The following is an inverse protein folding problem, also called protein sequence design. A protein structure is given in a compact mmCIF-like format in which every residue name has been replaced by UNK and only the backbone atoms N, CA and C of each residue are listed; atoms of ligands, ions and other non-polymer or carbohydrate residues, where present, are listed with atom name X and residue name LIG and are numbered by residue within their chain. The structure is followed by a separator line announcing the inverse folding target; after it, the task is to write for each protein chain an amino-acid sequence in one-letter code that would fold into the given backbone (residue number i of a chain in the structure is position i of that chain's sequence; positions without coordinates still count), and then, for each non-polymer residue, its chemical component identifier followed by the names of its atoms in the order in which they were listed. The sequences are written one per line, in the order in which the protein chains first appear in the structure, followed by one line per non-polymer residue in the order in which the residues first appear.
data_IF_721060129969
#
_entry.id   IF_721060129969
#
_cell.length_a   1.000
_cell.length_b   1.000
_cell.length_c   1.000
_cell.angle_alpha   90.00
_cell.angle_beta   90.00
_cell.angle_gamma   90.00
#
_symmetry.space_group_name_H-M   'P 1'
#
loop_
_entity.id
_entity.type
_entity.pdbx_description
1 polymer ?
#
# COMPACT_ATOMS: atom_id res chain seq x y z
N UNK A 1 15.06 -9.44 0.97
CA UNK A 1 15.06 -9.40 -0.88
C UNK A 1 16.06 -10.34 -0.75
N UNK A 2 15.41 -11.49 -1.21
CA UNK A 2 16.43 -12.88 -1.67
C UNK A 2 16.37 -13.10 -3.72
N UNK A 3 17.38 -12.49 -3.76
CA UNK A 3 17.42 -12.76 -5.05
C UNK A 3 18.51 -13.85 -5.62
N UNK A 4 17.08 -14.70 -5.18
CA UNK A 4 17.77 -16.21 -5.72
C UNK A 4 17.73 -16.22 -7.66
N UNK A 5 18.95 -15.65 -7.76
CA UNK A 5 20.01 -16.05 -8.88
C UNK A 5 20.20 -17.46 -9.30
N UNK A 6 19.25 -18.11 -9.68
CA UNK A 6 19.60 -19.41 -10.30
C UNK A 6 20.34 -19.54 -11.46
N UNK A 7 22.04 -18.88 -11.26
CA UNK A 7 23.20 -19.17 -11.98
C UNK A 7 22.99 -20.53 -11.79
N UNK A 8 23.91 -21.05 -13.38
CA UNK A 8 24.24 -22.39 -13.20
C UNK A 8 25.39 -22.90 -12.32
N UNK A 9 25.38 -22.93 -11.23
CA UNK A 9 26.59 -22.66 -9.89
C UNK A 9 26.74 -24.30 -9.62
N UNK A 10 26.54 -25.33 -10.46
CA UNK A 10 27.29 -26.65 -9.68
C UNK A 10 28.53 -27.13 -10.41
N UNK A 11 29.28 -26.30 -11.27
CA UNK A 11 30.12 -26.92 -11.38
C UNK A 11 31.12 -26.28 -10.65
N UNK A 12 31.46 -25.09 -10.52
CA UNK A 12 32.29 -23.85 -10.30
C UNK A 12 32.47 -23.50 -8.27
N UNK A 13 31.92 -24.11 -7.59
CA UNK A 13 31.71 -24.70 -6.29
C UNK A 13 32.55 -25.54 -6.34
N UNK A 14 32.58 -26.84 -7.39
CA UNK A 14 33.81 -27.69 -7.78
C UNK A 14 34.98 -27.44 -7.28
N UNK A 15 35.31 -26.19 -8.07
CA UNK A 15 36.92 -26.02 -8.58
C UNK A 15 37.53 -25.46 -7.25
N UNK A 16 36.69 -24.76 -6.19
CA UNK A 16 37.05 -24.01 -5.32
C UNK A 16 36.30 -25.13 -4.04
N UNK A 17 35.78 -25.55 -4.09
CA UNK A 17 35.75 -26.97 -2.43
C UNK A 17 36.49 -28.03 -2.89
N UNK A 18 37.31 -27.92 -4.25
CA UNK A 18 38.28 -29.45 -4.09
C UNK A 18 39.64 -28.98 -3.86
N UNK A 19 40.14 -29.72 -2.44
CA UNK A 19 40.78 -30.25 -1.48
C UNK A 19 41.88 -30.79 -2.08
N UNK A 20 41.86 -31.03 -3.09
CA UNK A 20 43.09 -32.16 -3.96
C UNK A 20 44.15 -31.22 -5.23
N UNK A 21 45.22 -31.41 -5.17
CA UNK A 21 45.61 -30.56 -5.88
C UNK A 21 46.15 -31.07 -7.05
N UNK A 22 45.26 -30.10 -8.41
CA UNK A 22 45.23 -30.00 -9.67
C UNK A 22 46.78 -30.76 -10.59
N UNK A 23 45.98 -31.57 -11.01
CA UNK A 23 47.58 -32.11 -11.95
C UNK A 23 47.49 -31.21 -13.25
N UNK A 24 48.99 -30.90 -13.80
CA UNK A 24 49.53 -29.86 -14.72
C UNK A 24 48.72 -30.07 -16.04
N UNK A 25 48.03 -30.88 -16.17
CA UNK A 25 47.40 -31.07 -17.48
C UNK A 25 45.90 -30.47 -17.49
N UNK A 26 45.58 -30.79 -16.04
CA UNK A 26 43.98 -29.93 -15.80
C UNK A 26 44.36 -28.60 -15.59
N UNK A 27 45.47 -28.19 -14.80
CA UNK A 27 45.35 -26.80 -14.79
C UNK A 27 45.34 -26.24 -16.29
N UNK A 28 46.30 -26.47 -16.76
CA UNK A 28 46.43 -25.71 -18.16
C UNK A 28 44.98 -25.77 -18.53
N UNK A 29 44.28 -26.36 -18.49
CA UNK A 29 42.73 -26.64 -18.96
C UNK A 29 42.07 -25.30 -18.13
N UNK A 30 42.20 -25.25 -16.90
CA UNK A 30 41.21 -24.63 -15.55
C UNK A 30 41.76 -22.69 -15.66
N UNK A 31 43.23 -22.85 -16.16
CA UNK A 31 43.84 -21.70 -15.53
C UNK A 31 43.36 -20.80 -16.21
N UNK A 32 43.02 -20.59 -17.50
CA UNK A 32 42.32 -19.34 -18.22
C UNK A 32 41.08 -19.27 -17.85
N UNK A 33 40.14 -20.41 -16.99
CA UNK A 33 38.88 -19.90 -16.22
C UNK A 33 39.23 -19.36 -14.99
N UNK A 34 40.37 -20.07 -14.33
CA UNK A 34 40.90 -19.27 -12.81
C UNK A 34 40.53 -17.57 -13.21
N UNK A 35 41.51 -17.39 -14.14
CA UNK A 35 42.14 -16.32 -14.54
C UNK A 35 41.25 -14.87 -14.60
N UNK A 36 40.19 -15.60 -15.76
CA UNK A 36 38.74 -14.91 -16.11
C UNK A 36 37.88 -14.45 -15.04
N UNK A 37 38.18 -15.69 -14.13
CA UNK A 37 37.51 -15.78 -12.74
C UNK A 37 38.04 -14.79 -11.96
N UNK A 38 39.67 -14.96 -11.47
CA UNK A 38 39.95 -13.61 -10.49
C UNK A 38 40.13 -12.51 -10.93
N UNK A 39 39.42 -11.83 -12.42
CA UNK A 39 39.53 -10.72 -12.91
C UNK A 39 38.19 -10.29 -13.23
N UNK A 40 37.22 -11.08 -13.29
CA UNK A 40 35.97 -10.79 -12.66
C UNK A 40 35.66 -10.50 -11.40
N UNK A 41 36.05 -11.28 -10.50
CA UNK A 41 36.01 -11.28 -9.19
C UNK A 41 36.37 -9.79 -8.25
N UNK A 42 37.53 -9.15 -9.05
CA UNK A 42 37.35 -7.86 -8.11
C UNK A 42 35.92 -6.76 -8.24
N UNK A 43 35.68 -6.66 -9.22
CA UNK A 43 34.37 -5.30 -9.37
C UNK A 43 33.07 -6.23 -8.85
N UNK A 44 33.13 -7.47 -8.99
CA UNK A 44 31.98 -8.76 -8.11
C UNK A 44 32.48 -8.29 -6.57
N UNK A 45 33.24 -8.72 -6.09
CA UNK A 45 33.51 -8.41 -4.66
C UNK A 45 33.61 -7.08 -4.17
N UNK A 46 34.32 -6.19 -4.77
CA UNK A 46 33.97 -4.80 -4.37
C UNK A 46 32.14 -4.53 -4.63
N UNK A 47 31.55 -4.77 -5.58
CA UNK A 47 30.19 -4.96 -5.30
C UNK A 47 29.65 -5.26 -4.05
N UNK A 48 29.93 -6.45 -3.54
CA UNK A 48 29.99 -7.12 -2.74
C UNK A 48 29.67 -7.15 -1.07
N UNK A 49 31.14 -6.34 -1.40
CA UNK A 49 31.89 -5.85 -0.25
C UNK A 49 31.01 -4.03 0.38
N UNK A 50 30.56 -3.51 -0.97
CA UNK A 50 29.87 -2.65 -0.47
C UNK A 50 28.65 -2.63 -0.15
N UNK A 51 27.40 -4.03 -0.94
CA UNK A 51 26.44 -4.32 -0.48
C UNK A 51 26.66 -4.86 0.98
N UNK A 52 27.45 -5.02 1.75
CA UNK A 52 27.51 -5.61 3.19
C UNK A 52 27.86 -4.14 3.78
N UNK A 53 28.52 -3.69 3.33
CA UNK A 53 28.91 -1.94 4.27
C UNK A 53 27.13 -1.57 4.17
N UNK A 54 26.40 -1.65 3.25
CA UNK A 54 24.96 -0.79 3.01
C UNK A 54 24.32 -1.11 3.94
N UNK A 55 24.21 -2.71 4.07
CA UNK A 55 23.56 -3.89 4.81
C UNK A 55 23.60 -3.27 6.50
N UNK A 56 25.04 -2.97 6.88
CA UNK A 56 25.18 -2.88 7.95
C UNK A 56 25.33 -1.35 8.71
N UNK A 57 25.22 -0.52 7.58
CA UNK A 57 24.48 0.88 7.75
C UNK A 57 23.35 0.95 8.01
N UNK A 58 22.70 0.26 7.16
CA UNK A 58 20.73 0.12 6.78
C UNK A 58 20.62 -0.81 8.12
N UNK A 59 21.37 -1.47 8.96
CA UNK A 59 20.55 -2.23 10.26
C UNK A 59 21.23 -0.91 11.37
N UNK A 60 21.90 -0.54 11.84
CA UNK A 60 21.78 0.56 12.41
C UNK A 60 20.80 1.57 12.62
N UNK A 61 20.15 2.02 11.22
CA UNK A 61 19.58 2.96 11.07
C UNK A 61 18.23 1.90 11.18
N UNK A 62 17.83 0.61 11.26
CA UNK A 62 16.79 -0.16 11.69
C UNK A 62 16.80 0.06 12.93
N UNK A 63 17.60 -0.31 13.64
CA UNK A 63 17.87 -0.17 15.16
C UNK A 63 17.33 1.30 15.70
N UNK A 64 17.61 1.96 15.60
CA UNK A 64 16.72 3.44 15.78
C UNK A 64 15.87 3.31 15.17
N UNK A 65 15.47 2.92 14.22
CA UNK A 65 14.03 3.60 14.09
C UNK A 65 13.05 1.97 14.39
N UNK A 66 13.36 1.26 15.09
CA UNK A 66 12.29 0.25 15.35
C UNK A 66 12.29 0.81 16.85
N UNK A 67 13.31 1.54 17.37
CA UNK A 67 13.12 1.59 18.69
C UNK A 67 12.35 2.74 18.87
N UNK A 68 12.42 3.99 17.50
CA UNK A 68 11.14 4.86 17.88
C UNK A 68 9.97 4.04 17.56
N UNK A 69 9.67 3.69 16.70
CA UNK A 69 8.42 2.66 16.12
C UNK A 69 7.99 2.17 17.19
N UNK A 70 8.65 1.50 18.56
CA UNK A 70 7.92 0.81 19.99
C UNK A 70 7.78 1.75 20.37
N UNK A 71 7.69 3.38 20.67
CA UNK A 71 7.06 3.66 21.54
C UNK A 71 6.04 4.42 21.34
N UNK A 72 5.77 4.22 19.85
CA UNK A 72 4.11 4.94 19.31
C UNK A 72 3.14 3.82 19.84
N UNK A 73 2.05 4.17 19.74
CA UNK A 73 0.83 3.24 19.86
C UNK A 73 0.85 2.70 18.38
N UNK A 74 -0.07 1.18 18.26
CA UNK A 74 0.61 0.39 16.90
C UNK A 74 -0.16 0.72 15.85
N UNK A 75 -1.56 1.82 16.00
CA UNK A 75 -1.99 2.46 14.52
C UNK A 75 -1.00 3.82 14.19
N UNK A 76 -0.36 4.67 15.20
CA UNK A 76 1.05 5.15 14.87
C UNK A 76 2.19 4.73 14.01
N UNK A 77 2.17 3.41 14.90
CA UNK A 77 3.25 2.47 13.99
C UNK A 77 2.94 2.54 12.47
N UNK A 78 1.67 1.79 12.46
CA UNK A 78 1.64 1.73 11.07
C UNK A 78 1.32 2.97 10.00
N UNK A 79 1.04 3.92 10.29
CA UNK A 79 1.05 5.22 9.49
C UNK A 79 2.39 5.85 9.38
N UNK A 80 3.72 5.40 9.94
CA UNK A 80 4.62 5.86 10.04
C UNK A 80 5.08 5.24 8.75
N UNK A 81 6.25 6.22 8.57
CA UNK A 81 6.86 6.20 6.91
C UNK A 81 7.69 4.29 6.85
N UNK A 82 7.78 3.72 5.71
CA UNK A 82 8.46 2.44 6.16
C UNK A 82 9.74 2.24 6.16
N UNK A 83 10.78 1.16 6.73
CA UNK A 83 11.95 1.81 7.23
C UNK A 83 12.62 2.00 6.22
N UNK A 84 12.40 1.60 4.54
CA UNK A 84 13.32 2.13 3.57
C UNK A 84 13.15 3.90 2.96
N UNK A 85 11.85 4.33 3.14
CA UNK A 85 11.76 5.94 3.23
C UNK A 85 13.21 6.25 4.93
N UNK A 86 12.88 5.87 5.55
CA UNK A 86 14.01 6.15 6.82
C UNK A 86 15.34 6.20 6.83
N UNK A 87 16.09 5.20 5.72
CA UNK A 87 16.97 5.10 4.99
C UNK A 87 17.66 6.31 4.15
N UNK A 88 15.86 7.35 3.36
CA UNK A 88 16.43 7.90 2.65
C UNK A 88 16.51 9.51 3.49
N UNK A 89 16.15 9.78 4.51
CA UNK A 89 15.67 10.82 5.31
C UNK A 89 17.24 12.10 5.27
N UNK A 90 17.24 12.97 5.27
CA UNK A 90 18.27 14.01 4.80
C UNK A 90 19.27 13.86 6.00
N UNK A 91 20.65 13.34 5.63
CA UNK A 91 21.68 13.22 6.35
C UNK A 91 21.80 11.56 6.31
N UNK A 92 21.09 11.20 6.97
CA UNK A 92 20.83 9.69 6.85
C UNK A 92 21.33 8.96 5.62
N UNK A 93 20.29 9.34 4.47
CA UNK A 93 20.40 9.16 3.35
C UNK A 93 22.27 8.92 3.28
N UNK A 94 22.80 10.32 3.21
CA UNK A 94 24.17 10.87 2.58
C UNK A 94 25.20 9.74 3.18
N UNK A 95 24.49 8.95 5.14
CA UNK A 95 25.53 8.66 5.66
C UNK A 95 25.18 7.06 5.53
N UNK A 96 24.26 6.78 4.81
CA UNK A 96 24.37 4.91 4.47
C UNK A 96 25.19 5.22 2.96
N UNK A 97 24.78 6.19 1.85
CA UNK A 97 24.61 6.09 0.64
C UNK A 97 26.61 6.76 0.45
N UNK A 98 27.25 6.67 1.67
CA UNK A 98 29.10 7.46 1.46
C UNK A 98 29.35 6.36 0.93
N UNK A 99 30.42 6.53 -0.07
CA UNK A 99 31.24 5.65 -0.86
C UNK A 99 32.37 5.45 0.39
N UNK A 100 32.92 6.32 1.74
CA UNK A 100 33.90 5.85 2.20
C UNK A 100 33.34 4.20 2.72
N UNK A 101 34.00 3.47 3.05
CA UNK A 101 34.43 2.10 3.75
C UNK A 101 34.18 2.22 5.02
N UNK A 102 34.45 3.23 6.07
CA UNK A 102 34.96 3.68 7.25
C UNK A 102 33.13 2.96 7.99
N UNK A 103 33.55 2.46 9.14
CA UNK A 103 32.63 2.23 9.62
C UNK A 103 31.39 3.45 10.56
N UNK A 104 30.80 4.26 9.96
CA UNK A 104 29.94 5.52 10.06
C UNK A 104 29.27 5.52 11.65
N UNK A 105 29.72 4.62 12.37
CA UNK A 105 28.29 3.91 13.48
C UNK A 105 27.89 5.21 14.15
N UNK A 106 28.98 6.28 14.58
CA UNK A 106 28.53 6.93 15.69
C UNK A 106 27.64 8.43 15.03
N UNK A 107 28.33 8.05 13.70
CA UNK A 107 27.97 9.56 12.72
C UNK A 107 26.39 9.15 12.46
N UNK A 108 26.06 7.75 12.42
CA UNK A 108 24.57 7.25 11.90
C UNK A 108 23.65 7.17 13.12
N UNK A 109 24.65 6.93 14.17
CA UNK A 109 23.61 6.88 15.39
C UNK A 109 22.76 8.60 16.08
N UNK A 110 24.46 9.33 15.99
CA UNK A 110 23.63 10.61 15.89
C UNK A 110 22.74 11.20 14.60
N UNK A 111 22.84 11.05 13.43
CA UNK A 111 21.79 11.05 12.43
C UNK A 111 20.36 11.03 12.71
N UNK A 112 20.30 9.43 13.42
CA UNK A 112 19.19 8.94 14.05
C UNK A 112 18.61 9.44 14.97
N UNK A 113 19.41 10.03 15.40
CA UNK A 113 18.83 10.54 16.82
C UNK A 113 17.58 11.50 16.96
N UNK A 114 17.47 12.37 15.49
CA UNK A 114 16.53 13.23 15.68
C UNK A 114 15.52 12.53 14.62
N UNK A 115 14.95 11.23 14.76
CA UNK A 115 14.45 10.56 13.91
C UNK A 115 12.63 10.44 14.28
N UNK A 116 12.51 11.31 15.45
CA UNK A 116 11.17 11.95 15.58
C UNK A 116 10.61 13.03 13.97
N UNK A 117 11.70 13.69 14.90
CA UNK A 117 11.63 15.11 14.07
C UNK A 117 11.36 14.78 12.28
N UNK A 118 12.32 13.89 11.99
CA UNK A 118 12.36 13.46 10.66
C UNK A 118 11.50 13.17 10.15
N UNK A 119 10.35 11.73 11.05
CA UNK A 119 9.56 11.57 10.46
C UNK A 119 8.04 12.44 10.61
N UNK A 120 8.04 13.13 11.27
CA UNK A 120 6.99 14.42 11.33
C UNK A 120 7.12 15.23 10.55
N UNK A 121 8.82 15.90 10.01
CA UNK A 121 8.94 16.50 9.03
C UNK A 121 8.44 15.85 7.26
N UNK A 122 8.79 14.68 6.83
CA UNK A 122 8.12 13.88 6.13
C UNK A 122 6.57 13.84 5.79
N UNK A 123 5.87 13.52 7.15
CA UNK A 123 4.57 13.90 7.13
C UNK A 123 4.26 14.94 6.92
N UNK A 124 4.56 16.07 7.20
CA UNK A 124 3.89 17.49 7.09
C UNK A 124 4.47 18.05 5.53
N UNK A 125 5.40 17.58 5.13
CA UNK A 125 5.85 17.92 3.58
C UNK A 125 4.72 17.01 2.89
N UNK A 126 3.94 15.73 3.14
CA UNK A 126 3.04 15.23 2.12
C UNK A 126 1.89 16.02 2.37
N UNK A 127 1.35 16.67 3.54
CA UNK A 127 0.53 17.02 3.77
C UNK A 127 -0.03 18.45 3.20
N UNK A 128 1.40 19.38 2.94
CA UNK A 128 1.45 20.36 2.30
C UNK A 128 1.17 20.11 0.56
N UNK A 129 2.06 18.77 0.20
CA UNK A 129 1.76 18.57 -1.58
C UNK A 129 0.35 18.51 -1.31
N UNK A 130 -0.84 17.62 -0.65
CA UNK A 130 -1.87 17.31 -1.02
C UNK A 130 -2.83 19.05 -0.56
N UNK A 131 -2.39 19.77 0.15
CA UNK A 131 -3.01 20.82 0.50
C UNK A 131 -2.65 21.94 -1.00
N UNK A 132 -1.45 21.46 -1.34
CA UNK A 132 -1.25 22.53 -3.20
C UNK A 132 -1.72 22.00 -4.23
N UNK A 133 -1.95 20.26 -4.32
CA UNK A 133 -2.75 20.04 -5.45
C UNK A 133 -4.54 20.40 -4.96
N UNK A 134 -4.81 20.00 -4.01
CA UNK A 134 -6.25 20.58 -3.54
C UNK A 134 -6.61 22.36 -4.21
N UNK A 135 -5.60 23.15 -3.81
CA UNK A 135 -5.72 24.18 -3.72
C UNK A 135 -5.43 24.50 -5.26
N UNK A 136 -4.85 23.73 -6.10
CA UNK A 136 -4.76 23.97 -7.89
C UNK A 136 -6.01 23.51 -8.45
N UNK A 137 -6.55 22.68 -7.78
CA UNK A 137 -7.51 21.47 -8.62
C UNK A 137 -9.03 21.94 -8.31
N UNK A 138 -9.33 22.20 -6.81
CA UNK A 138 -10.65 22.53 -5.78
C UNK A 138 -10.96 24.18 -5.70
N UNK A 139 -11.11 24.92 -6.52
CA UNK A 139 -11.59 26.19 -6.78
C UNK A 139 -12.67 26.48 -5.69
N UNK A 140 -12.27 27.40 -4.66
CA UNK A 140 -13.53 28.20 -3.79
C UNK A 140 -13.90 26.76 -2.46
N UNK A 141 -13.45 26.57 -1.82
CA UNK A 141 -13.78 26.48 -0.45
C UNK A 141 -14.46 27.66 0.64
N UNK A 142 -15.29 27.27 1.09
CA UNK A 142 -16.14 27.89 1.74
C UNK A 142 -14.96 28.08 3.38
N UNK A 143 -15.02 29.11 4.00
CA UNK A 143 -14.73 28.81 5.50
C UNK A 143 -14.55 28.13 6.34
N UNK A 144 -15.86 27.42 6.25
CA UNK A 144 -16.48 26.74 7.16
C UNK A 144 -16.69 25.24 6.51
N UNK A 145 -16.10 25.07 5.36
CA UNK A 145 -15.97 23.45 5.35
C UNK A 145 -15.04 22.90 5.05
N UNK A 146 -14.88 21.67 5.85
CA UNK A 146 -13.55 20.95 5.88
C UNK A 146 -12.10 21.30 4.73
N UNK A 147 -11.01 21.06 5.37
CA UNK A 147 -10.25 21.12 4.57
C UNK A 147 -10.01 20.38 2.82
N UNK A 148 -10.42 20.97 1.53
CA UNK A 148 -10.52 20.00 0.81
C UNK A 148 -10.17 19.18 0.35
N UNK A 149 -8.72 18.60 0.44
CA UNK A 149 -7.83 17.37 0.54
C UNK A 149 -8.72 16.45 2.00
N UNK A 150 -9.34 17.05 2.62
CA UNK A 150 -9.62 15.89 3.25
C UNK A 150 -11.47 15.15 2.95
N UNK A 151 -11.68 16.03 1.72
CA UNK A 151 -13.24 15.96 1.51
C UNK A 151 -13.28 14.47 0.26
N UNK A 152 -14.38 13.76 0.18
CA UNK A 152 -14.21 12.54 -0.05
C UNK A 152 -14.09 12.44 -1.92
N UNK A 153 -14.61 13.92 -2.39
CA UNK A 153 -14.10 14.24 -3.74
C UNK A 153 -12.88 14.65 -3.66
N UNK A 154 -12.16 14.53 -3.02
CA UNK A 154 -10.67 14.39 -3.43
C UNK A 154 -10.02 13.50 -3.89
N UNK A 155 -9.93 13.24 -4.94
CA UNK A 155 -9.45 11.85 -5.00
C UNK A 155 -7.69 12.49 -5.77
N UNK A 156 -6.79 11.49 -5.69
CA UNK A 156 -5.38 11.50 -6.08
C UNK A 156 -5.26 9.98 -6.80
N UNK A 157 -4.42 10.31 -7.94
CA UNK A 157 -3.36 8.92 -8.36
C UNK A 157 -1.92 9.05 -8.33
N UNK A 158 -1.98 7.72 -7.96
CA UNK A 158 -0.05 7.60 -7.81
C UNK A 158 0.59 7.12 -9.64
N UNK A 159 0.59 8.59 -9.75
CA UNK A 159 1.36 8.46 -11.40
C UNK A 159 2.15 7.60 -11.98
N UNK A 160 2.97 6.38 -10.61
CA UNK A 160 3.90 5.75 -10.73
C UNK A 160 3.68 4.33 -11.50
N UNK A 161 3.93 4.10 -12.33
CA UNK A 161 3.93 3.06 -13.51
C UNK A 161 3.53 1.49 -12.90
N UNK A 162 4.78 1.61 -12.27
CA UNK A 162 4.99 0.26 -11.08
C UNK A 162 4.38 0.03 -9.82
N UNK A 163 3.62 1.24 -9.17
CA UNK A 163 2.85 1.15 -8.13
C UNK A 163 2.04 -0.09 -7.78
N UNK A 164 2.22 -1.15 -7.63
CA UNK A 164 2.38 -3.16 -7.63
C UNK A 164 1.55 -3.35 -6.16
N UNK A 165 1.23 -2.07 -5.42
CA UNK A 165 0.39 -2.70 -4.38
C UNK A 165 -0.76 -3.05 -4.80
N UNK A 166 -1.08 -4.56 -5.25
CA UNK A 166 -2.20 -5.44 -5.64
C UNK A 166 -3.46 -4.90 -5.69
N UNK A 167 -3.28 -3.53 -6.47
CA UNK A 167 -4.80 -3.49 -7.43
C UNK A 167 -5.42 -4.12 -8.09
N UNK A 168 -6.56 -4.71 -7.32
CA UNK A 168 -7.60 -6.19 -7.52
C UNK A 168 -7.92 -5.66 -8.73
N UNK A 169 -7.74 -4.70 -9.62
CA UNK A 169 -8.22 -4.96 -11.42
C UNK A 169 -7.24 -4.25 -12.25
N UNK A 170 -6.11 -4.48 -11.83
CA UNK A 170 -4.84 -4.70 -13.10
C UNK A 170 -4.61 -3.18 -13.10
N UNK A 171 -4.98 -2.09 -12.85
CA UNK A 171 -4.81 -0.84 -13.00
C UNK A 171 -3.90 -0.04 -12.34
N UNK A 172 -2.76 0.41 -13.78
CA UNK A 172 -1.71 1.23 -13.48
C UNK A 172 -2.29 2.82 -12.98
N UNK A 173 -1.48 2.81 -11.94
CA UNK A 173 -1.64 3.93 -10.85
C UNK A 173 -3.30 4.07 -9.96
N UNK A 174 -2.86 3.74 -8.54
CA UNK A 174 -3.33 3.42 -7.56
C UNK A 174 -4.82 4.44 -6.82
N UNK A 175 -5.91 4.51 -7.48
CA UNK A 175 -6.35 5.97 -6.77
C UNK A 175 -6.29 6.15 -5.25
N UNK A 176 -6.24 7.20 -4.59
CA UNK A 176 -6.18 7.07 -2.76
C UNK A 176 -7.42 8.10 -3.28
N UNK A 177 -8.33 7.90 -1.79
CA UNK A 177 -9.26 9.23 -1.16
C UNK A 177 -8.84 10.05 -0.12
N UNK A 178 -8.94 10.91 -0.22
CA UNK A 178 -8.84 11.84 1.09
C UNK A 178 -7.24 12.04 1.36
N UNK A 179 -6.95 13.05 2.37
CA UNK A 179 -5.73 12.84 2.66
C UNK A 179 -5.16 11.65 3.52
N UNK A 180 -6.04 11.33 4.23
CA UNK A 180 -5.31 9.81 5.24
C UNK A 180 -4.95 8.75 4.04
N UNK A 181 -6.02 8.44 2.56
CA UNK A 181 -4.63 7.25 1.94
C UNK A 181 -3.78 8.09 1.49
N UNK A 182 -3.60 9.43 1.03
CA UNK A 182 -2.39 10.16 0.34
C UNK A 182 -1.16 9.77 1.35
N UNK A 183 -1.28 10.26 2.78
CA UNK A 183 -0.54 9.76 3.72
C UNK A 183 -0.20 8.58 4.06
N UNK A 184 -0.67 7.94 3.98
CA UNK A 184 -0.55 5.78 4.01
C UNK A 184 -0.34 5.68 2.80
N UNK A 185 -0.18 5.89 1.81
CA UNK A 185 0.26 5.50 0.34
C UNK A 185 1.57 5.71 0.68
N UNK A 186 2.53 4.43 0.90
CA UNK A 186 3.96 4.27 -0.13
C UNK A 186 4.25 3.80 -1.19
N UNK A 187 4.73 4.14 -2.71
CA UNK A 187 4.80 3.62 -3.60
C UNK A 187 6.38 2.77 -3.52
N UNK A 188 5.86 1.40 -3.62
CA UNK A 188 7.37 0.48 -3.57
C UNK A 188 8.47 0.72 -4.85
N UNK A 189 7.84 1.27 -5.34
CA UNK A 189 8.87 1.63 -6.87
C UNK A 189 10.24 2.19 -6.00
N UNK A 190 11.61 1.26 -6.64
CA UNK A 190 12.72 1.82 -6.14
C UNK A 190 13.09 3.36 -6.20
N UNK A 191 13.04 4.03 -5.22
CA UNK A 191 13.39 5.22 -4.79
C UNK A 191 14.89 5.73 -6.00
N UNK A 192 14.57 6.63 -6.57
CA UNK A 192 15.73 7.11 -7.78
C UNK A 192 16.42 7.80 -6.99
N UNK A 193 18.05 7.43 -7.36
CA UNK A 193 19.02 7.83 -6.43
C UNK A 193 19.18 9.31 -5.71
N UNK A 194 18.31 10.12 -5.82
CA UNK A 194 18.72 11.53 -6.04
C UNK A 194 17.97 12.32 -5.03
N UNK A 195 17.16 11.45 -4.08
CA UNK A 195 16.33 11.62 -2.51
C UNK A 195 15.09 11.23 -2.15
N UNK A 196 14.68 11.05 -0.77
CA UNK A 196 13.28 10.64 -0.28
C UNK A 196 11.76 11.44 -1.16
N UNK A 197 12.36 13.12 -0.95
CA UNK A 197 11.22 13.92 -1.45
C UNK A 197 11.52 13.95 -2.95
N UNK A 198 12.05 13.83 -3.37
CA UNK A 198 12.43 14.23 -5.18
C UNK A 198 11.77 13.01 -5.66
N UNK A 199 10.55 13.22 -6.28
CA UNK A 199 9.83 13.33 -7.07
C UNK A 199 7.97 12.78 -5.88
N UNK A 200 8.12 13.20 -5.04
CA UNK A 200 6.55 13.13 -4.03
C UNK A 200 5.94 14.22 -5.05
N UNK A 201 6.44 15.40 -5.46
CA UNK A 201 5.32 15.89 -6.53
C UNK A 201 5.24 15.47 -7.48
N UNK A 202 6.24 15.02 -8.36
CA UNK A 202 5.89 13.83 -9.47
C UNK A 202 4.85 12.90 -9.21
N UNK A 203 4.68 12.09 -8.16
CA UNK A 203 3.85 10.50 -7.75
C UNK A 203 2.46 11.15 -7.95
N UNK A 204 2.27 12.05 -7.05
CA UNK A 204 0.61 12.73 -6.63
C UNK A 204 -0.21 13.31 -8.18
N UNK A 205 -1.02 12.85 -8.71
CA UNK A 205 -1.91 13.92 -9.72
C UNK A 205 -3.16 13.45 -9.36
N UNK A 206 -3.83 15.02 -9.30
CA UNK A 206 -5.36 15.09 -8.85
C UNK A 206 -6.19 14.31 -10.23
N UNK A 207 -7.03 13.47 -9.68
CA UNK A 207 -7.65 12.97 -10.89
C UNK A 207 -9.01 13.33 -11.02
N UNK A 208 -9.37 14.14 -12.13
CA UNK A 208 -10.73 14.47 -11.88
C UNK A 208 -11.85 13.29 -12.33
N UNK A 209 -11.50 12.30 -13.31
CA UNK A 209 -12.23 10.83 -13.69
C UNK A 209 -12.63 10.10 -11.84
N UNK A 210 -11.56 10.50 -11.22
CA UNK A 210 -12.23 10.23 -9.76
C UNK A 210 -13.18 11.22 -9.19
N UNK A 211 -12.78 12.07 -9.15
CA UNK A 211 -13.96 13.32 -8.37
C UNK A 211 -15.09 12.66 -8.67
N UNK A 212 -15.41 13.13 -10.14
CA UNK A 212 -16.54 12.72 -11.12
C UNK A 212 -17.69 11.67 -10.53
N UNK A 213 -16.85 10.59 -10.37
CA UNK A 213 -16.96 9.40 -10.01
C UNK A 213 -17.52 9.43 -8.38
N UNK A 214 -16.65 9.92 -7.56
CA UNK A 214 -17.40 10.25 -6.24
C UNK A 214 -18.25 11.09 -6.14
N UNK A 215 -18.13 12.30 -6.91
CA UNK A 215 -19.33 13.29 -6.87
C UNK A 215 -20.61 13.43 -7.74
N UNK A 216 -20.86 11.83 -8.51
CA UNK A 216 -22.00 11.47 -9.30
C UNK A 216 -22.54 10.02 -7.81
N UNK A 217 -21.62 9.80 -7.13
CA UNK A 217 -21.86 9.03 -5.79
C UNK A 217 -22.63 9.92 -4.68
N UNK A 218 -22.38 10.91 -4.55
CA UNK A 218 -22.75 11.24 -3.49
C UNK A 218 -23.85 12.20 -3.59
N UNK A 219 -24.15 12.27 -4.92
CA UNK A 219 -25.46 12.77 -5.69
C UNK A 219 -26.63 12.08 -5.44
N UNK A 220 -25.80 10.72 -5.65
CA UNK A 220 -26.78 9.55 -5.84
C UNK A 220 -27.36 9.06 -4.60
N UNK A 221 -26.15 9.13 -3.40
CA UNK A 221 -26.72 9.14 -1.66
C UNK A 221 -27.55 10.45 -1.51
N UNK A 222 -27.68 11.39 -1.45
CA UNK A 222 -28.09 12.64 -1.40
C UNK A 222 -26.79 13.19 -0.07
N UNK A 223 -25.56 12.93 -0.04
CA UNK A 223 -24.69 13.72 0.59
C UNK A 223 -23.65 14.89 -0.01
N UNK A 224 -23.67 16.24 1.02
CA UNK A 224 -23.30 17.17 0.00
C UNK A 224 -21.55 17.01 0.56
N UNK A 225 -20.95 17.48 -1.28
CA UNK A 225 -19.73 17.26 -1.36
C UNK A 225 -18.46 17.92 -0.66
N UNK A 226 -19.01 19.36 -0.62
CA UNK A 226 -17.77 19.89 0.14
C UNK A 226 -18.15 20.03 2.02
N UNK A 227 -18.67 19.18 3.04
CA UNK A 227 -19.02 18.44 3.73
C UNK A 227 -18.45 17.04 3.69
N UNK A 228 -18.43 16.00 2.98
CA UNK A 228 -18.54 14.62 2.86
C UNK A 228 -16.85 14.18 3.42
N UNK A 229 -16.34 13.30 4.02
CA UNK A 229 -15.91 12.73 4.34
C UNK A 229 -15.68 11.35 3.59
N UNK A 230 -14.38 10.81 3.54
CA UNK A 230 -14.31 9.45 2.76
C UNK A 230 -15.21 8.34 4.19
N UNK A 231 -14.76 8.78 5.34
CA UNK A 231 -15.05 7.48 6.36
C UNK A 231 -16.95 7.94 6.60
N UNK A 232 -17.49 8.33 5.80
CA UNK A 232 -18.97 9.05 6.10
C UNK A 232 -19.40 8.29 5.05
N UNK A 233 -18.48 7.75 3.76
CA UNK A 233 -19.31 6.88 2.65
C UNK A 233 -18.74 5.57 3.24
N UNK A 234 -17.63 5.43 4.29
CA UNK A 234 -17.15 4.11 4.49
C UNK A 234 -18.66 3.45 5.31
N UNK A 235 -18.78 4.35 6.47
CA UNK A 235 -19.99 4.03 7.50
C UNK A 235 -21.39 3.82 6.45
N UNK A 236 -21.55 4.28 5.78
CA UNK A 236 -23.11 4.08 4.44
C UNK A 236 -23.42 2.96 4.26
N UNK A 237 -21.89 2.05 3.86
CA UNK A 237 -21.71 1.09 3.49
C UNK A 237 -22.79 0.65 2.43
N UNK A 238 -22.91 1.49 1.48
CA UNK A 238 -23.95 1.71 0.39
C UNK A 238 -23.66 0.41 -0.44
N UNK A 239 -24.24 -0.22 -1.36
CA UNK A 239 -24.36 -1.41 -2.54
C UNK A 239 -24.59 -0.51 -3.76
N UNK A 240 -23.80 -0.23 -4.87
CA UNK A 240 -23.79 0.18 -5.81
C UNK A 240 -23.91 -0.42 -7.27
N UNK A 241 -24.63 -0.39 -8.31
CA UNK A 241 -24.41 -0.98 -9.32
C UNK A 241 -23.98 -0.30 -10.68
N UNK A 242 -22.87 -0.43 -11.37
CA UNK A 242 -22.86 0.04 -12.74
C UNK A 242 -23.56 0.18 -14.03
N UNK A 243 -24.45 1.16 -13.95
CA UNK A 243 -25.46 1.33 -14.90
C UNK A 243 -24.83 1.26 -16.57
N UNK A 244 -23.64 1.35 -16.74
CA UNK A 244 -22.93 1.29 -17.93
C UNK A 244 -22.32 -0.32 -18.42
N UNK A 245 -22.39 -0.72 -17.03
CA UNK A 245 -22.05 -2.44 -17.49
C UNK A 245 -23.01 -3.64 -17.94
N UNK A 246 -22.93 -3.94 -18.95
CA UNK A 246 -23.91 -5.34 -19.72
C UNK A 246 -24.10 -6.16 -18.47
N UNK A 247 -25.33 -6.74 -18.19
CA UNK A 247 -25.72 -7.78 -17.48
C UNK A 247 -25.09 -8.72 -17.72
N UNK A 248 -24.36 -9.54 -16.64
CA UNK A 248 -23.69 -11.31 -17.23
C UNK A 248 -24.92 -12.07 -17.12
N UNK A 249 -25.04 -12.46 -18.63
CA UNK A 249 -26.06 -13.60 -18.49
C UNK A 249 -25.71 -15.14 -18.41
N UNK A 250 -26.06 -16.05 -17.59
CA UNK A 250 -25.75 -17.10 -17.38
C UNK A 250 -26.82 -18.08 -17.87
N UNK A 251 -27.41 -19.23 -18.09
CA UNK A 251 -28.34 -19.92 -18.78
C UNK A 251 -29.68 -19.99 -17.30
N UNK A 252 -29.25 -19.41 -16.44
CA UNK A 252 -30.46 -19.55 -14.80
C UNK A 252 -30.45 -18.53 -14.79
N UNK A 253 -29.40 -17.15 -14.57
CA UNK A 253 -29.69 -15.86 -14.16
C UNK A 253 -29.37 -14.65 -14.96
N UNK A 254 -29.60 -13.52 -14.79
CA UNK A 254 -29.20 -12.39 -15.39
C UNK A 254 -28.14 -12.10 -13.68
N UNK A 255 -27.10 -11.19 -13.81
CA UNK A 255 -26.46 -10.41 -12.92
C UNK A 255 -25.83 -9.69 -13.38
N UNK A 256 -25.28 -9.15 -12.24
CA UNK A 256 -24.60 -7.55 -11.70
C UNK A 256 -22.85 -7.71 -11.20
N UNK A 257 -22.51 -6.95 -11.42
CA UNK A 257 -21.54 -7.12 -10.11
C UNK A 257 -22.04 -5.25 -8.94
N UNK A 258 -21.82 -5.86 -8.11
CA UNK A 258 -22.44 -5.12 -6.95
C UNK A 258 -20.91 -4.57 -6.51
N UNK A 259 -20.47 -2.88 -6.24
CA UNK A 259 -19.50 -2.49 -5.36
C UNK A 259 -20.01 -1.73 -4.24
N UNK A 260 -18.86 -1.17 -3.19
CA UNK A 260 -18.93 0.01 -2.42
C UNK A 260 -18.66 0.97 -3.08
N UNK A 261 -18.45 1.95 -2.27
CA UNK A 261 -18.29 3.60 -3.25
C UNK A 261 -17.04 3.44 -3.82
N UNK A 262 -15.79 2.83 -2.78
CA UNK A 262 -14.65 2.94 -3.10
C UNK A 262 -14.56 1.68 -4.63
N UNK A 263 -14.78 0.70 -4.41
CA UNK A 263 -14.88 0.13 -5.64
C UNK A 263 -15.51 0.79 -6.55
N UNK A 264 -16.70 1.25 -6.79
CA UNK A 264 -17.42 2.15 -8.31
C UNK A 264 -16.38 3.40 -8.49
N UNK A 265 -16.14 3.45 -7.26
CA UNK A 265 -14.60 5.13 -8.13
C UNK A 265 -13.76 4.15 -8.83
N UNK A 266 -12.97 3.48 -8.48
CA UNK A 266 -12.17 2.45 -8.56
C UNK A 266 -12.48 2.26 -10.47
N UNK A 267 -13.87 1.52 -10.27
CA UNK A 267 -14.35 0.84 -11.54
C UNK A 267 -14.56 1.68 -12.62
N UNK A 268 -15.23 2.80 -12.04
CA UNK A 268 -15.09 4.39 -12.95
C UNK A 268 -13.80 4.58 -13.72
N UNK A 269 -12.77 5.20 -13.10
CA UNK A 269 -11.32 5.54 -13.45
C UNK A 269 -10.66 4.22 -14.41
N UNK A 270 -11.26 2.71 -13.68
CA UNK A 270 -10.47 1.71 -15.17
C UNK A 270 -11.15 1.87 -16.18
N UNK A 271 -12.62 1.53 -16.25
CA UNK A 271 -13.54 1.74 -17.34
C UNK A 271 -13.05 2.51 -18.25
N UNK A 272 -13.16 1.88 -20.14
CA UNK A 272 -13.13 2.61 -20.81
C UNK A 272 -13.94 3.99 -20.99
N UNK A 273 -12.99 4.81 -21.43
CA UNK A 273 -14.03 6.08 -21.50
C UNK A 273 -15.10 6.55 -22.16
N UNK A 274 -14.91 5.56 -23.29
CA UNK A 274 -15.83 5.54 -24.57
C UNK A 274 -17.66 4.65 -24.09
N UNK A 275 -17.66 3.63 -23.35
CA UNK A 275 -18.32 2.57 -22.44
C UNK A 275 -18.49 3.20 -21.20
N UNK A 276 -17.68 4.03 -20.03
CA UNK A 276 -17.47 4.62 -19.33
C UNK A 276 -17.89 6.35 -19.24
N UNK A 277 -18.43 6.92 -20.25
CA UNK A 277 -18.00 8.18 -20.93
C UNK A 277 -18.42 9.28 -19.20
N UNK A 278 -19.95 8.72 -18.82
CA UNK A 278 -20.30 9.19 -17.39
C UNK A 278 -20.54 8.08 -16.51
N UNK A 279 -20.31 8.71 -15.34
CA UNK A 279 -20.58 8.12 -13.92
C UNK A 279 -21.79 7.72 -13.61
N UNK A 280 -22.49 6.61 -14.20
CA UNK A 280 -23.47 5.70 -13.50
C UNK A 280 -24.02 5.03 -12.65
N UNK A 281 -24.82 5.13 -11.76
CA UNK A 281 -24.60 4.17 -10.61
C UNK A 281 -26.41 4.26 -10.18
N UNK A 282 -26.60 2.88 -9.42
CA UNK A 282 -27.98 2.60 -9.40
C UNK A 282 -27.78 2.23 -7.73
N UNK A 283 -28.57 2.60 -7.00
CA UNK A 283 -28.64 2.33 -5.55
C UNK A 283 -28.87 0.88 -5.50
N UNK A 284 -28.47 -0.16 -4.86
CA UNK A 284 -29.17 -1.14 -4.29
C UNK A 284 -30.37 -0.83 -3.51
N UNK A 285 -31.77 -1.52 -3.30
CA UNK A 285 -32.53 -1.01 -2.26
C UNK A 285 -32.55 -2.14 -1.42
N UNK A 286 -33.03 -1.42 -0.37
CA UNK A 286 -33.04 -1.31 1.40
C UNK A 286 -32.94 -3.23 0.94
N UNK A 287 -34.12 -3.87 1.32
CA UNK A 287 -34.29 -4.81 1.13
C UNK A 287 -32.81 -5.62 0.67
N UNK A 288 -32.56 -5.47 -0.60
CA UNK A 288 -31.47 -6.50 -1.62
C UNK A 288 -29.97 -6.06 -0.33
N UNK A 289 -30.14 -4.65 -0.32
CA UNK A 289 -28.84 -4.94 0.42
C UNK A 289 -28.82 -5.16 1.79
N UNK A 290 -29.56 -5.25 2.47
CA UNK A 290 -29.45 -6.14 4.03
C UNK A 290 -29.68 -8.21 3.48
N UNK A 291 -29.84 -8.26 2.28
CA UNK A 291 -29.77 -9.85 2.19
C UNK A 291 -28.35 -9.84 1.78
N UNK A 292 -27.13 -9.07 0.96
CA UNK A 292 -26.22 -8.95 0.41
C UNK A 292 -25.02 -8.79 1.65
N UNK A 293 -25.42 -7.85 2.91
CA UNK A 293 -24.80 -7.44 3.75
C UNK A 293 -24.65 -8.72 4.22
N UNK A 294 -25.55 -10.00 5.13
CA UNK A 294 -25.85 -11.43 5.65
C UNK A 294 -24.72 -11.97 4.32
N UNK A 295 -25.01 -11.98 3.55
CA UNK A 295 -23.97 -12.60 2.33
C UNK A 295 -22.53 -12.54 2.34
N UNK A 296 -22.52 -11.50 2.73
CA UNK A 296 -21.23 -10.70 3.02
C UNK A 296 -20.42 -10.78 4.38
N UNK A 297 -20.87 -11.11 5.34
CA UNK A 297 -21.14 -11.32 7.07
C UNK A 297 -21.03 -12.74 6.86
N UNK A 298 -21.17 -13.56 5.80
CA UNK A 298 -20.97 -14.90 6.14
C UNK A 298 -19.89 -15.03 5.30
N UNK A 299 -20.02 -14.58 4.22
CA UNK A 299 -18.28 -14.34 3.61
C UNK A 299 -17.24 -14.18 4.65
N UNK A 300 -17.30 -13.27 4.90
CA UNK A 300 -16.32 -12.92 5.82
C UNK A 300 -15.62 -13.92 7.03
N UNK A 301 -16.70 -14.25 7.55
CA UNK A 301 -16.67 -15.08 8.56
C UNK A 301 -16.24 -16.40 7.68
N UNK A 302 -16.25 -16.75 7.11
CA UNK A 302 -16.12 -18.30 6.14
C UNK A 302 -15.16 -18.09 4.86
N UNK A 303 -14.76 -17.39 3.66
CA UNK A 303 -13.99 -16.87 2.78
C UNK A 303 -12.80 -16.50 3.69
N UNK A 304 -11.64 -17.18 3.10
CA UNK A 304 -10.42 -17.23 2.74
C UNK A 304 -9.88 -16.39 1.19
N UNK A 305 -11.02 -15.43 1.35
CA UNK A 305 -10.21 -14.57 -0.23
C UNK A 305 -9.69 -13.68 0.02
N UNK A 306 -9.61 -13.03 1.10
CA UNK A 306 -8.57 -12.46 1.88
C UNK A 306 -7.14 -12.90 2.57
N UNK A 307 -7.73 -13.81 2.36
CA UNK A 307 -6.39 -15.20 3.14
C UNK A 307 -5.28 -14.89 2.35
N UNK A 308 -4.05 -14.12 3.33
CA UNK A 308 -3.13 -13.57 2.73
C UNK A 308 -2.62 -12.05 2.73
N UNK A 309 -3.40 -11.26 3.29
CA UNK A 309 -3.33 -10.20 3.74
C UNK A 309 -3.44 -9.68 5.26
N UNK A 310 -2.22 -10.09 5.43
CA UNK A 310 -2.31 -9.32 7.16
C UNK A 310 -2.12 -8.37 7.23
N UNK A 311 -3.79 -7.62 7.21
CA UNK A 311 -3.96 -6.52 7.30
C UNK A 311 -4.41 -5.79 8.49
N UNK A 312 -5.28 -6.83 9.48
CA UNK A 312 -5.71 -6.58 10.23
C UNK A 312 -5.22 -6.66 11.96
N UNK A 313 -5.20 -5.06 12.71
CA UNK A 313 -4.21 -5.00 13.82
C UNK A 313 -4.84 -4.58 14.81
N UNK A 314 -3.98 -5.05 16.03
CA UNK A 314 -4.49 -4.96 17.69
C UNK A 314 -3.87 -3.38 17.91
N UNK A 315 -4.82 -2.42 18.31
CA UNK A 315 -4.24 -0.89 18.75
C UNK A 315 -3.90 -0.92 20.01
N UNK A 316 -3.99 -1.88 21.23
CA UNK A 316 -3.21 -2.00 22.52
C UNK A 316 -2.44 -2.62 22.82
N UNK A 317 -1.34 -3.34 22.13
CA UNK A 317 -0.24 -4.51 21.81
C UNK A 317 0.48 -4.35 20.43
N UNK A 318 1.58 -5.01 20.87
CA UNK A 318 2.49 -5.40 20.03
C UNK A 318 2.12 -6.62 19.44
N UNK A 319 1.20 -7.65 19.75
CA UNK A 319 1.59 -8.89 19.50
C UNK A 319 1.42 -8.87 17.68
N UNK A 320 0.28 -8.18 16.71
CA UNK A 320 0.31 -8.27 15.32
C UNK A 320 1.39 -7.01 14.61
N UNK A 321 2.45 -6.88 15.07
CA UNK A 321 3.17 -5.82 14.49
C UNK A 321 4.05 -6.73 12.90
N UNK A 322 4.50 -8.04 13.27
CA UNK A 322 5.65 -8.13 12.90
C UNK A 322 4.88 -8.88 11.67
N UNK A 323 3.43 -9.56 11.90
CA UNK A 323 2.60 -10.21 11.04
C UNK A 323 1.26 -9.43 11.47
N UNK A 324 0.41 -9.08 10.70
CA UNK A 324 -0.96 -8.70 10.90
C UNK A 324 -2.18 -9.62 10.84
N UNK A 325 -2.74 -9.57 11.62
CA UNK A 325 -4.28 -10.78 11.03
C UNK A 325 -4.64 -10.62 9.53
N UNK A 326 -5.08 -11.86 9.20
CA UNK A 326 -5.32 -11.76 8.07
C UNK A 326 -7.26 -11.61 8.05
N UNK A 327 -7.66 -11.80 9.24
CA UNK A 327 -9.21 -11.91 9.37
C UNK A 327 -9.21 -11.06 10.78
N UNK A 328 -10.50 -10.23 10.50
CA UNK A 328 -11.18 -8.95 11.33
C UNK A 328 -11.49 -9.89 12.90
N UNK A 329 -12.31 -10.91 12.79
CA UNK A 329 -12.37 -12.19 13.87
C UNK A 329 -11.51 -12.09 14.62
N UNK A 330 -10.33 -12.75 14.28
CA UNK A 330 -9.25 -13.09 15.00
C UNK A 330 -8.64 -11.64 15.73
N UNK A 331 -8.07 -10.73 15.28
CA UNK A 331 -8.08 -9.47 15.79
C UNK A 331 -8.68 -8.88 17.28
N UNK A 332 -10.52 -9.22 16.72
CA UNK A 332 -11.47 -9.31 17.66
C UNK A 332 -11.32 -10.14 18.78
N UNK A 333 -11.35 -11.99 18.62
CA UNK A 333 -10.84 -12.65 19.76
C UNK A 333 -9.63 -11.98 20.58
N UNK A 334 -8.57 -12.02 19.64
CA UNK A 334 -7.31 -11.26 20.72
C UNK A 334 -7.93 -10.33 21.33
N UNK A 335 -8.59 -8.85 20.95
CA UNK A 335 -8.88 -8.20 21.89
C UNK A 335 -9.94 -8.39 23.60
N UNK A 336 -10.81 -9.83 23.54
CA UNK A 336 -11.74 -10.40 24.05
C UNK A 336 -10.80 -11.22 25.23
N UNK A 337 -9.83 -11.86 24.72
CA UNK A 337 -8.78 -12.84 25.66
C UNK A 337 -7.33 -11.61 26.26
N UNK A 338 -7.14 -10.97 25.32
CA UNK A 338 -6.01 -10.34 26.07
C UNK A 338 -6.45 -8.94 26.63
N UNK A 339 -7.39 -7.99 26.40
CA UNK A 339 -7.84 -6.71 26.67
C UNK A 339 -9.44 -6.80 27.31
N UNK A 340 -9.50 -7.85 28.23
CA UNK A 340 -10.95 -8.16 28.77
C UNK A 340 -11.63 -6.64 29.26
N UNK A 341 -11.10 -5.80 29.57
CA UNK A 341 -11.54 -4.32 29.64
C UNK A 341 -12.45 -3.56 28.41
N UNK A 342 -12.25 -4.41 27.47
CA UNK A 342 -12.45 -3.39 26.21
C UNK A 342 -13.84 -4.70 26.09
N UNK A 343 -14.98 -4.12 26.54
CA UNK A 343 -16.21 -5.36 26.19
C UNK A 343 -16.46 -4.93 24.65
N UNK A 344 -16.76 -3.39 24.21
CA UNK A 344 -17.06 -3.22 22.53
C UNK A 344 -15.76 -2.70 22.09
N UNK A 345 -15.00 -3.45 21.33
CA UNK A 345 -14.04 -2.79 20.54
C UNK A 345 -14.47 -2.02 19.42
N UNK A 346 -13.90 -0.46 19.48
CA UNK A 346 -13.95 0.44 18.50
C UNK A 346 -12.87 0.45 17.41
N UNK A 347 -13.26 0.67 16.09
CA UNK A 347 -12.51 0.19 15.10
C UNK A 347 -11.89 2.00 14.84
N UNK A 348 -10.53 2.11 14.89
CA UNK A 348 -9.38 3.22 14.73
C UNK A 348 -9.19 3.67 15.93
N UNK A 349 -9.98 2.86 17.49
CA UNK A 349 -9.85 3.01 18.43
C UNK A 349 -8.88 1.85 19.37
N UNK A 350 -9.30 0.49 19.45
CA UNK A 350 -9.35 -0.39 19.54
C UNK A 350 -8.18 -1.51 18.65
N UNK A 351 -9.28 -1.54 17.24
CA UNK A 351 -8.29 -2.65 16.19
C UNK A 351 -8.23 -1.42 14.89
N UNK A 352 -7.68 -1.85 14.08
CA UNK A 352 -7.67 -1.08 13.02
C UNK A 352 -6.95 -1.90 11.81
N UNK A 353 -7.59 -1.60 10.91
CA UNK A 353 -6.79 -1.91 8.76
C UNK A 353 -5.60 -1.09 8.78
N UNK A 354 -4.61 -1.92 8.45
CA UNK A 354 -3.15 -1.34 7.81
C UNK A 354 -3.54 -0.11 6.92
N UNK A 355 -3.32 1.27 7.64
CA UNK A 355 -3.20 2.28 6.70
C UNK A 355 -2.95 2.48 5.14
N UNK A 356 -1.57 1.62 5.42
CA UNK A 356 -0.52 1.50 4.15
C UNK A 356 -1.76 0.09 2.72
N UNK A 357 -2.59 -0.24 3.52
CA UNK A 357 -3.15 -1.36 2.64
C UNK A 357 -4.78 -0.86 2.39
N UNK A 358 -4.89 -0.49 0.46
CA UNK A 358 -5.86 -0.20 0.18
C UNK A 358 -7.54 -1.00 1.24
N UNK A 359 -8.17 -0.04 1.92
CA UNK A 359 -9.67 -0.98 2.05
C UNK A 359 -10.35 -1.65 0.81
N UNK A 360 -9.56 -2.45 -0.43
CA UNK A 360 -10.16 -3.07 -1.44
C UNK A 360 -11.90 -4.21 -0.62
N UNK A 361 -12.53 -3.74 -1.09
CA UNK A 361 -13.92 -4.25 -0.50
C UNK A 361 -13.81 -5.64 -0.76
N UNK A 362 -14.52 -6.25 -0.52
CA UNK A 362 -14.19 -7.86 -0.46
C UNK A 362 -14.77 -7.80 -2.13
N UNK A 363 -14.25 -8.66 -3.25
CA UNK A 363 -14.31 -8.86 -4.77
C UNK A 363 -15.64 -8.71 -4.75
N UNK A 364 -16.22 -7.90 -5.86
CA UNK A 364 -17.11 -7.55 -6.27
C UNK A 364 -18.34 -8.52 -6.45
N UNK A 365 -19.23 -8.90 -5.99
CA UNK A 365 -20.24 -9.64 -5.33
C UNK A 365 -20.99 -9.64 -6.65
N UNK A 366 -21.54 -10.74 -7.59
CA UNK A 366 -22.20 -10.60 -8.51
C UNK A 366 -24.15 -11.44 -7.81
N UNK A 367 -24.51 -9.94 -8.09
CA UNK A 367 -25.88 -10.05 -7.95
C UNK A 367 -26.95 -10.18 -8.59
N UNK A 368 -28.21 -11.08 -8.24
CA UNK A 368 -29.19 -11.74 -9.38
C UNK A 368 -29.83 -10.67 -9.55
N UNK A 369 -30.17 -10.18 -10.91
CA UNK A 369 -31.26 -9.35 -11.33
C UNK A 369 -32.52 -9.70 -11.16
N UNK A 370 -33.66 -9.44 -10.64
CA UNK A 370 -34.84 -10.45 -11.14
C UNK A 370 -34.95 -9.88 -12.67
N UNK A 371 -35.56 -10.91 -13.59
CA UNK A 371 -35.92 -10.57 -14.58
C UNK A 371 -37.47 -9.60 -14.44
N UNK A 372 -36.95 -8.24 -15.36
CA UNK A 372 -38.43 -7.50 -15.68
C UNK A 372 -39.18 -9.06 -16.21
N UNK A 373 -40.41 -9.20 -15.72
CA UNK A 373 -41.40 -10.32 -16.30
C UNK A 373 -41.83 -9.25 -17.56
N UNK A 374 -41.57 -9.98 -19.10
CA UNK A 374 -42.24 -9.44 -19.87
C UNK A 374 -43.68 -9.70 -20.03
N UNK A 375 -44.28 -8.48 -19.87
CA UNK A 375 -45.58 -7.99 -19.72
C UNK A 375 -46.19 -8.95 -20.89
#
# INVERSE_FOLDING_TARGET
MFVKRRHPRPFYDYLFMRDTELRHEEWEKEEALVIEQLERCPAEREAEYRLNILANRCSIVKAHYKNYLQELPPLRQAEAPPLWVANLFPGIDILVNSPSTDFLSHELSQATSDIKELVADYTEAKDLLCRDIAVQCLADSDIHSPPPHHLASFVIQCAQQDCSNRAEYGLPNRPLFGLADARNHHCYSRPLPESPFCGLESRYAFSDRGREAVLSLLSLLGLEPHTTLPKTLDRLSARLLCGNCPTIKTATYQSRYLYNWRQSAIHFIASDKETHAESKWELLPDEAAEDVARREKRSRETDTLDAGIEAWWCNHCNHTLENGEDRKINVLAHIREQHEQILSPEEGRDFFFSPAQTRSGPQPILYAVERASTP
#
